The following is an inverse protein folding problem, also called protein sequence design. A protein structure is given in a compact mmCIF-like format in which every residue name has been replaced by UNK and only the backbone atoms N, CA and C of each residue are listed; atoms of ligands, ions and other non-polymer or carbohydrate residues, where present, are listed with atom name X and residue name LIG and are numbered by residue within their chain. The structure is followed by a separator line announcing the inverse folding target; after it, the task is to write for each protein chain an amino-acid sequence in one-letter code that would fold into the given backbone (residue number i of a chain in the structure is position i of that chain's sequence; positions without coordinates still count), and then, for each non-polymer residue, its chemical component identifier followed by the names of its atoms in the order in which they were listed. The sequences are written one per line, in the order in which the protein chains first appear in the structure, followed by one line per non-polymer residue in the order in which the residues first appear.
data_IF_969375564456
#
_entry.id   IF_969375564456
#
_cell.length_a   1.000
_cell.length_b   1.000
_cell.length_c   1.000
_cell.angle_alpha   90.00
_cell.angle_beta   90.00
_cell.angle_gamma   90.00
#
_symmetry.space_group_name_H-M   'P 1'
#
loop_
_entity.id
_entity.type
_entity.pdbx_description
1 polymer ?
#
# COMPACT_ATOMS: atom_id res chain seq x y z
N UNK A 1 -16.76 0.66 18.14
CA UNK A 1 -16.22 2.16 17.69
C UNK A 1 -15.99 1.68 16.09
N UNK A 2 -17.04 2.73 15.90
CA UNK A 2 -17.51 2.79 14.07
C UNK A 2 -16.50 3.67 13.49
N UNK A 3 -15.84 2.36 12.44
CA UNK A 3 -15.15 2.80 11.27
C UNK A 3 -16.37 2.97 9.71
N UNK A 4 -16.56 4.18 10.30
CA UNK A 4 -16.83 5.05 9.16
C UNK A 4 -16.22 5.59 8.01
N UNK A 5 -15.24 4.66 7.22
CA UNK A 5 -14.22 5.88 6.65
C UNK A 5 -14.57 4.92 5.65
N UNK A 6 -15.41 5.08 4.54
CA UNK A 6 -15.09 5.34 3.00
C UNK A 6 -16.56 5.78 2.04
N UNK A 7 -17.09 7.07 2.20
CA UNK A 7 -18.20 6.98 1.68
C UNK A 7 -17.81 8.84 1.43
N UNK A 8 -16.53 9.30 0.41
CA UNK A 8 -16.56 9.38 -0.35
C UNK A 8 -16.81 9.55 -2.16
N UNK A 9 -18.06 9.69 -2.02
CA UNK A 9 -18.33 9.91 -3.79
C UNK A 9 -17.66 11.25 -4.43
N UNK A 10 -16.43 11.04 -5.04
CA UNK A 10 -15.75 11.94 -5.36
C UNK A 10 -16.35 12.39 -6.77
N UNK A 11 -17.49 13.33 -6.97
CA UNK A 11 -17.79 13.35 -7.86
C UNK A 11 -16.55 13.77 -9.31
N UNK A 12 -16.52 13.65 -10.35
CA UNK A 12 -15.39 13.85 -11.17
C UNK A 12 -15.34 15.76 -11.00
N UNK A 13 -14.46 15.75 -10.25
CA UNK A 13 -14.14 17.71 -10.32
C UNK A 13 -13.95 18.46 -11.59
N UNK A 14 -14.14 19.20 -11.78
CA UNK A 14 -14.02 20.04 -13.03
C UNK A 14 -12.44 19.68 -13.21
N UNK A 15 -11.71 19.43 -12.23
CA UNK A 15 -10.11 19.14 -12.38
C UNK A 15 -9.79 18.25 -12.79
N UNK A 16 -10.64 17.13 -12.72
CA UNK A 16 -10.00 16.07 -13.00
C UNK A 16 -10.82 15.82 -15.01
N UNK A 17 -11.60 16.62 -15.67
CA UNK A 17 -11.96 16.17 -16.66
C UNK A 17 -10.83 17.21 -17.69
N UNK A 18 -9.88 18.25 -16.99
CA UNK A 18 -9.38 19.08 -17.48
C UNK A 18 -7.70 18.24 -17.67
N UNK A 19 -7.63 17.55 -16.49
CA UNK A 19 -6.23 16.70 -16.58
C UNK A 19 -6.44 15.66 -17.67
N UNK A 20 -7.52 14.82 -17.60
CA UNK A 20 -7.84 13.96 -18.75
C UNK A 20 -7.82 14.69 -20.27
N UNK A 21 -8.24 15.67 -20.42
CA UNK A 21 -8.09 16.29 -21.65
C UNK A 21 -6.49 16.55 -22.00
N UNK A 22 -5.77 17.27 -21.09
CA UNK A 22 -4.33 17.49 -21.05
C UNK A 22 -3.74 16.36 -21.01
N UNK A 23 -3.76 14.72 -20.61
CA UNK A 23 -3.04 13.63 -21.04
C UNK A 23 -3.53 13.30 -22.08
N UNK A 24 -4.78 13.22 -23.22
CA UNK A 24 -4.78 13.18 -24.17
C UNK A 24 -4.05 13.84 -25.31
N UNK A 25 -4.25 15.43 -25.14
CA UNK A 25 -3.25 16.23 -26.28
C UNK A 25 -1.90 16.03 -26.05
N UNK A 26 -1.17 15.47 -24.92
CA UNK A 26 -0.02 14.91 -24.64
C UNK A 26 0.28 13.47 -24.94
N UNK A 27 -0.90 12.94 -25.10
CA UNK A 27 -0.84 11.60 -25.96
C UNK A 27 -0.21 10.23 -24.93
N UNK A 28 -0.32 10.71 -23.80
CA UNK A 28 -0.67 9.40 -22.42
C UNK A 28 -1.26 8.23 -22.68
N UNK A 29 -0.73 7.22 -22.54
CA UNK A 29 -1.58 6.05 -22.55
C UNK A 29 -2.48 5.88 -21.02
N UNK A 30 -3.27 6.58 -20.96
CA UNK A 30 -4.22 6.37 -20.06
C UNK A 30 -4.29 4.81 -19.57
N UNK A 31 -4.86 3.88 -20.25
CA UNK A 31 -4.86 2.88 -19.64
C UNK A 31 -4.11 2.11 -19.07
N UNK A 32 -2.86 1.77 -19.13
CA UNK A 32 -1.36 1.64 -18.90
C UNK A 32 -1.19 2.27 -17.78
N UNK A 33 -1.29 4.08 -17.90
CA UNK A 33 -1.47 4.85 -16.45
C UNK A 33 -2.07 4.31 -15.52
N UNK A 34 -3.37 4.16 -15.52
CA UNK A 34 -4.68 3.75 -14.79
C UNK A 34 -4.23 2.50 -14.25
N UNK A 35 -3.92 1.45 -15.30
CA UNK A 35 -3.83 0.23 -14.42
C UNK A 35 -2.21 0.31 -13.22
N UNK A 36 -1.25 0.55 -13.56
CA UNK A 36 0.08 0.89 -13.20
C UNK A 36 -0.39 1.54 -11.43
N UNK A 37 -1.11 2.41 -11.95
CA UNK A 37 -1.53 3.19 -11.07
C UNK A 37 -2.69 2.11 -9.89
N UNK A 38 -3.34 1.65 -10.04
CA UNK A 38 -4.60 0.79 -9.22
C UNK A 38 -3.88 -0.18 -8.78
N UNK A 39 -2.70 -0.76 -9.50
CA UNK A 39 -2.28 -2.15 -8.71
C UNK A 39 -0.96 -1.52 -7.92
N UNK A 40 -0.61 -0.77 -7.91
CA UNK A 40 0.11 0.16 -7.08
C UNK A 40 -0.71 0.84 -5.77
N UNK A 41 -1.91 0.86 -5.96
CA UNK A 41 -3.03 1.32 -4.68
C UNK A 41 -3.30 0.37 -4.31
N UNK A 42 -3.69 -0.83 -4.76
CA UNK A 42 -4.33 -2.13 -4.43
C UNK A 42 -3.17 -2.98 -3.44
N UNK A 43 -2.02 -2.87 -4.26
CA UNK A 43 -0.53 -3.57 -3.44
C UNK A 43 -0.38 -2.68 -2.16
N UNK A 44 -0.02 -0.93 -1.94
CA UNK A 44 -0.20 -0.95 -1.33
C UNK A 44 -1.20 -1.45 -0.02
N UNK A 45 -2.23 -1.06 -0.36
CA UNK A 45 -3.34 -1.38 0.62
C UNK A 45 -3.81 -2.51 1.37
N UNK A 46 -3.58 -3.75 0.64
CA UNK A 46 -2.85 -5.25 0.81
C UNK A 46 -1.96 -5.44 1.60
N UNK A 47 -0.91 -4.51 1.45
CA UNK A 47 0.62 -4.80 2.81
C UNK A 47 -0.72 -4.09 3.96
N UNK A 48 -0.80 -2.70 3.74
CA UNK A 48 -1.34 -2.09 5.16
C UNK A 48 -2.88 -3.10 5.82
N UNK A 49 -3.33 -3.63 5.42
CA UNK A 49 -3.92 -4.47 6.06
C UNK A 49 -3.33 -5.81 6.21
N UNK A 50 -2.37 -6.83 5.91
CA UNK A 50 -1.49 -7.85 6.16
C UNK A 50 -0.45 -7.24 7.43
N UNK A 51 -0.11 -5.76 7.13
CA UNK A 51 0.40 -5.36 8.84
C UNK A 51 -0.56 -5.54 9.77
N UNK A 52 -1.73 -4.92 9.45
CA UNK A 52 -2.58 -4.59 10.60
C UNK A 52 -3.16 -5.81 11.91
N UNK A 53 -3.66 -6.96 10.13
CA UNK A 53 -3.99 -8.60 10.85
C UNK A 53 -2.52 -8.63 11.33
N UNK A 54 -1.83 -8.76 11.22
CA UNK A 54 -0.25 -9.42 11.50
C UNK A 54 0.52 -8.91 12.85
N UNK A 55 -0.16 -8.12 13.15
CA UNK A 55 0.68 -7.13 14.40
C UNK A 55 0.89 -7.65 15.39
N UNK A 56 0.14 -8.11 16.04
CA UNK A 56 0.49 -8.83 17.26
C UNK A 56 1.51 -9.88 17.11
N UNK A 57 1.39 -10.95 15.97
CA UNK A 57 2.22 -11.82 15.97
C UNK A 57 3.35 -11.57 15.24
N UNK A 58 3.79 -10.48 14.39
CA UNK A 58 4.99 -9.57 14.16
C UNK A 58 5.81 -9.12 15.96
N UNK A 59 5.05 -8.43 16.80
CA UNK A 59 5.55 -8.16 18.07
C UNK A 59 5.82 -9.05 18.87
N UNK A 60 5.38 -10.49 18.86
CA UNK A 60 5.43 -11.68 19.43
C UNK A 60 7.05 -12.10 18.59
N UNK A 61 6.77 -12.34 17.73
CA UNK A 61 8.12 -12.41 17.05
C UNK A 61 9.19 -11.37 17.53
N UNK A 62 8.91 -10.24 17.18
CA UNK A 62 10.27 -9.54 17.66
C UNK A 62 10.62 -9.67 19.25
N UNK A 63 9.90 -9.94 20.07
CA UNK A 63 10.20 -10.24 21.26
C UNK A 63 11.03 -11.48 21.87
N UNK A 64 10.40 -12.02 20.85
CA UNK A 64 11.24 -13.64 20.94
C UNK A 64 12.36 -13.30 20.64
N UNK A 65 12.91 -12.79 19.35
CA UNK A 65 14.38 -12.36 18.48
C UNK A 65 14.92 -11.71 19.77
N UNK A 66 14.33 -10.52 20.22
CA UNK A 66 15.17 -10.05 21.48
C UNK A 66 15.48 -10.75 22.96
N UNK A 67 14.72 -11.93 22.60
CA UNK A 67 14.97 -12.56 24.58
C UNK A 67 16.30 -14.02 23.50
N UNK A 68 16.07 -14.43 22.35
CA UNK A 68 16.37 -15.54 21.96
C UNK A 68 17.69 -15.42 20.81
N UNK A 69 17.73 -14.31 20.15
CA UNK A 69 18.56 -14.18 19.62
C UNK A 69 18.18 -14.50 17.89
N UNK A 70 18.60 -13.99 16.93
CA UNK A 70 18.06 -14.84 15.53
C UNK A 70 18.86 -16.35 15.50
N UNK A 71 18.25 -17.10 14.86
CA UNK A 71 18.73 -18.23 14.25
C UNK A 71 20.31 -18.32 13.73
N UNK A 72 19.98 -17.28 12.70
CA UNK A 72 21.55 -16.89 11.97
C UNK A 72 22.91 -16.13 13.03
N UNK A 73 22.60 -16.05 13.87
CA UNK A 73 23.54 -15.55 14.95
C UNK A 73 24.93 -16.51 15.48
N UNK A 74 24.28 -18.03 15.43
CA UNK A 74 25.62 -18.86 15.51
C UNK A 74 26.15 -18.88 14.30
N UNK A 75 25.57 -18.75 13.33
CA UNK A 75 25.96 -18.64 11.57
C UNK A 75 27.19 -17.68 11.02
N UNK A 76 27.25 -16.61 11.96
CA UNK A 76 27.06 -15.08 11.12
C UNK A 76 29.12 -15.19 11.58
N UNK A 77 29.74 -15.57 10.64
CA UNK A 77 31.27 -15.33 10.78
C UNK A 77 31.21 -13.98 10.13
N UNK A 78 32.11 -12.85 10.92
CA UNK A 78 32.91 -11.37 10.38
C UNK A 78 33.85 -11.73 9.28
#
# INVERSE_FOLDING_TARGET
MLIRLNELHRQPTTSARKLLREAREVRINLSATLEEALEAAVRQRRRDLWLAENREAIQANNRLIEQEGVFSDELRTF
#
